data_IF_232744382631
#
_entry.id   IF_232744382631
#
_cell.length_a   1.000
_cell.length_b   1.000
_cell.length_c   1.000
_cell.angle_alpha   90.00
_cell.angle_beta   90.00
_cell.angle_gamma   90.00
#
_symmetry.space_group_name_H-M   'P 1'
#
loop_
_entity.id
_entity.type
_entity.pdbx_description
1 polymer ?
#
# COMPACT_ATOMS: atom_id res chain seq x y z
N UNK A 1 5.16 22.99 -4.96
CA UNK A 1 4.63 23.13 -3.96
C UNK A 1 4.34 22.40 -2.80
N UNK A 2 4.64 22.73 -1.57
CA UNK A 2 4.61 21.41 -0.64
C UNK A 2 2.89 21.45 -0.14
N UNK A 3 3.34 19.84 -0.15
CA UNK A 3 1.76 18.62 0.22
C UNK A 3 1.47 19.69 1.45
N UNK A 4 -0.21 19.85 1.73
CA UNK A 4 -0.51 19.88 2.55
C UNK A 4 -0.60 19.12 3.70
N UNK A 5 0.13 19.24 5.02
CA UNK A 5 -0.40 17.55 5.82
C UNK A 5 -1.88 17.94 6.59
N UNK A 6 -2.55 16.58 6.90
CA UNK A 6 -4.10 16.59 7.75
C UNK A 6 -3.86 15.41 8.28
N UNK A 7 -4.13 15.49 9.89
CA UNK A 7 -4.91 14.71 10.67
C UNK A 7 -5.50 14.31 11.01
N UNK A 8 -6.17 12.93 10.90
CA UNK A 8 -6.95 12.52 11.19
C UNK A 8 -7.36 12.72 12.57
N UNK A 9 -8.21 13.06 13.50
CA UNK A 9 -8.69 12.87 15.18
C UNK A 9 -9.12 11.09 15.07
N UNK A 10 -8.70 10.61 15.42
CA UNK A 10 -8.73 8.93 15.81
C UNK A 10 -8.00 7.57 15.10
N UNK A 11 -7.03 8.31 14.30
CA UNK A 11 -6.02 7.99 13.30
C UNK A 11 -6.17 6.83 12.32
N UNK A 12 -5.69 5.87 12.25
CA UNK A 12 -6.26 4.43 11.37
C UNK A 12 -5.28 3.60 11.47
N UNK A 13 -5.73 2.14 11.66
CA UNK A 13 -4.51 1.35 12.08
C UNK A 13 -4.27 0.46 10.23
N UNK A 14 -3.34 0.34 9.83
CA UNK A 14 -2.64 -0.32 8.75
C UNK A 14 -3.31 -1.49 8.10
N UNK A 15 -3.75 -2.42 9.43
CA UNK A 15 -4.47 -3.79 9.54
C UNK A 15 -5.57 -3.52 8.98
N UNK A 16 -6.65 -2.17 9.14
CA UNK A 16 -8.09 -1.79 8.78
C UNK A 16 -7.78 -1.87 6.62
N UNK A 17 -6.76 -2.02 6.69
CA UNK A 17 -6.27 -2.12 5.12
C UNK A 17 -6.03 -2.82 4.32
N UNK A 18 -5.56 -3.74 5.34
CA UNK A 18 -4.98 -4.59 4.60
C UNK A 18 -5.73 -6.28 4.94
N UNK A 19 -5.79 -6.91 3.78
CA UNK A 19 -6.25 -8.62 3.40
C UNK A 19 -6.52 -9.18 4.84
N UNK A 20 -6.96 -9.69 5.19
CA UNK A 20 -7.37 -11.04 6.15
C UNK A 20 -6.25 -12.06 6.16
N UNK A 21 -6.06 -12.16 4.87
CA UNK A 21 -5.43 -13.35 4.94
C UNK A 21 -3.98 -12.53 4.06
N UNK A 22 -2.71 -12.63 5.24
CA UNK A 22 -1.10 -11.86 4.45
C UNK A 22 -0.10 -13.10 4.27
N UNK A 23 -1.02 -14.44 4.18
CA UNK A 23 0.38 -15.55 4.18
C UNK A 23 0.11 -16.00 2.41
N UNK A 24 -0.93 -15.36 1.81
CA UNK A 24 -1.21 -15.96 0.15
C UNK A 24 -0.40 -14.56 -0.66
N UNK A 25 0.98 -14.33 -1.04
CA UNK A 25 1.07 -13.06 -1.94
C UNK A 25 1.92 -13.77 -2.83
N UNK A 26 2.07 -12.87 -4.01
CA UNK A 26 3.61 -12.99 -4.73
C UNK A 26 4.84 -12.13 -4.25
N UNK A 27 5.88 -12.31 -4.46
CA UNK A 27 7.01 -11.45 -4.20
C UNK A 27 7.76 -11.25 -4.88
N UNK A 28 8.29 -10.46 -5.23
CA UNK A 28 9.12 -10.08 -6.87
C UNK A 28 10.11 -9.16 -6.04
N UNK A 29 11.62 -8.89 -6.48
CA UNK A 29 12.82 -7.74 -6.58
C UNK A 29 12.26 -7.20 -7.83
N UNK A 30 12.15 -5.39 -7.56
CA UNK A 30 12.30 -4.74 -8.13
C UNK A 30 12.62 -3.18 -8.19
N UNK A 31 12.07 -2.20 -8.07
CA UNK A 31 12.55 -0.86 -8.04
C UNK A 31 11.43 0.12 -7.80
N UNK A 32 11.76 1.18 -6.77
CA UNK A 32 10.90 2.00 -6.60
C UNK A 32 9.82 2.78 -8.06
N UNK A 33 8.56 2.48 -7.64
CA UNK A 33 7.81 3.38 -9.20
C UNK A 33 7.65 4.54 -9.08
N UNK A 34 8.74 5.89 -7.79
CA UNK A 34 8.37 7.09 -8.32
C UNK A 34 10.26 7.42 -7.83
N UNK A 35 10.50 8.66 -8.80
CA UNK A 35 11.94 8.45 -9.13
C UNK A 35 12.73 8.88 -7.61
N UNK A 36 13.87 8.46 -7.53
CA UNK A 36 14.46 7.72 -8.88
C UNK A 36 14.74 6.44 -8.95
N UNK A 37 13.68 5.69 -8.71
CA UNK A 37 13.54 4.50 -9.16
C UNK A 37 14.73 3.22 -8.68
N UNK A 38 15.05 3.67 -7.44
CA UNK A 38 15.98 2.59 -7.17
C UNK A 38 15.76 1.18 -7.10
N UNK A 39 16.31 0.49 -7.28
CA UNK A 39 16.28 -1.30 -7.44
C UNK A 39 16.44 -1.58 -5.78
N UNK A 40 16.19 -3.12 -5.95
CA UNK A 40 16.70 -3.70 -4.33
C UNK A 40 15.71 -3.66 -3.32
N UNK A 41 14.60 -3.32 -4.00
CA UNK A 41 13.13 -3.50 -3.36
C UNK A 41 12.26 -4.64 -3.23
N UNK A 42 11.81 -4.84 -2.17
CA UNK A 42 11.13 -6.22 -2.10
C UNK A 42 9.38 -5.73 -2.46
N UNK A 43 9.04 -6.03 -3.26
CA UNK A 43 7.25 -6.11 -3.97
C UNK A 43 7.15 -6.82 -2.67
N UNK A 44 5.59 -6.94 -2.14
CA UNK A 44 4.88 -7.82 -1.54
C UNK A 44 3.11 -7.37 -2.54
N UNK A 45 2.63 -8.34 -3.32
CA UNK A 45 1.75 -8.25 -4.21
C UNK A 45 0.62 -9.36 -2.87
N UNK A 46 -0.59 -8.96 -2.59
CA UNK A 46 -1.42 -9.82 -1.72
C UNK A 46 -2.15 -10.21 -3.03
N UNK A 47 -3.01 -11.77 -2.90
CA UNK A 47 -3.78 -12.03 -3.79
C UNK A 47 -5.00 -11.59 -3.86
N UNK A 48 -5.71 -11.18 -2.53
CA UNK A 48 -6.90 -10.82 -2.26
C UNK A 48 -7.04 -9.42 -2.26
N UNK A 49 -8.11 -8.84 -3.18
CA UNK A 49 -8.51 -8.04 -3.93
C UNK A 49 -9.11 -7.06 -2.50
N UNK A 50 -9.15 -5.71 -1.79
CA UNK A 50 -10.14 -5.38 -1.04
C UNK A 50 -10.64 -4.32 -2.06
N UNK A 51 -12.22 -4.47 -1.48
CA UNK A 51 -13.23 -3.50 -2.56
C UNK A 51 -13.32 -2.30 -1.63
N UNK A 52 -13.77 -1.44 -3.14
CA UNK A 52 -13.74 0.03 -2.49
C UNK A 52 -14.92 0.33 -3.47
N UNK A 53 -15.59 1.56 -2.65
CA UNK A 53 -17.09 1.96 -3.40
C UNK A 53 -17.02 2.75 -4.69
N UNK A 54 -17.82 2.44 -5.36
CA UNK A 54 -17.72 3.04 -6.73
C UNK A 54 -17.82 4.41 -7.07
N UNK A 55 -17.85 5.28 -5.79
CA UNK A 55 -18.05 6.79 -5.50
C UNK A 55 -16.53 7.40 -5.37
N UNK A 56 -15.68 6.00 -4.91
CA UNK A 56 -14.34 6.61 -4.13
C UNK A 56 -13.50 6.11 -5.35
#
# INVERSE_FOLDING_TARGET
>A
MPGQFVSRSGGFTLQDYLPRDMDTYFNYRGSLTTPPCSEGVTWVWFTDNRQVSDRQ
#
